data_IF_135360436669
#
_entry.id   IF_135360436669
#
_cell.length_a   1.000
_cell.length_b   1.000
_cell.length_c   1.000
_cell.angle_alpha   90.00
_cell.angle_beta   90.00
_cell.angle_gamma   90.00
#
_symmetry.space_group_name_H-M   'P 1'
#
loop_
_entity.id
_entity.type
_entity.pdbx_description
1 polymer ?
#
# COMPACT_ATOMS: atom_id res chain seq x y z
N UNK A 1 53.60 27.70 11.59
CA UNK A 1 53.56 26.55 12.15
C UNK A 1 52.06 26.19 12.41
N UNK A 2 51.76 25.15 11.97
CA UNK A 2 50.58 24.37 12.60
C UNK A 2 49.27 24.63 12.39
N UNK A 3 48.19 23.84 11.44
CA UNK A 3 48.32 23.02 11.00
C UNK A 3 46.65 23.09 10.06
N UNK A 4 46.07 22.44 9.11
CA UNK A 4 45.09 21.49 8.52
C UNK A 4 43.26 21.90 9.17
N UNK A 5 42.55 22.08 8.21
CA UNK A 5 41.79 20.74 7.29
C UNK A 5 40.89 21.93 6.39
N UNK A 6 41.73 21.75 4.85
CA UNK A 6 40.60 20.49 3.98
C UNK A 6 39.62 20.46 3.61
N UNK A 7 38.60 21.21 2.64
CA UNK A 7 37.90 21.44 2.22
C UNK A 7 38.27 20.59 0.79
N UNK A 8 38.06 19.23 0.10
CA UNK A 8 37.54 19.13 -1.51
C UNK A 8 37.11 17.57 -1.33
N UNK A 9 35.89 17.29 -1.20
CA UNK A 9 34.97 17.25 -2.65
C UNK A 9 35.59 15.94 -3.28
N UNK A 10 34.79 14.74 -2.28
CA UNK A 10 34.93 13.33 -2.91
C UNK A 10 33.71 13.41 -3.78
N UNK A 11 33.46 13.20 -4.96
CA UNK A 11 32.56 12.80 -5.83
C UNK A 11 32.32 11.00 -5.75
N UNK A 12 30.74 10.67 -5.52
CA UNK A 12 30.23 9.54 -6.23
C UNK A 12 29.25 9.89 -6.33
N UNK A 13 28.85 9.74 -8.25
CA UNK A 13 28.07 9.35 -8.93
C UNK A 13 27.42 7.83 -8.81
N UNK A 14 26.15 8.04 -7.75
CA UNK A 14 25.27 6.68 -7.88
C UNK A 14 23.68 7.46 -8.56
N UNK A 15 23.84 7.20 -10.14
CA UNK A 15 22.26 7.02 -10.89
C UNK A 15 21.70 6.32 -10.74
N UNK A 16 20.49 5.79 -9.89
CA UNK A 16 19.69 5.03 -9.94
C UNK A 16 18.15 5.23 -10.59
N UNK A 17 18.64 5.19 -11.96
CA UNK A 17 17.31 5.21 -12.99
C UNK A 17 16.39 4.33 -12.57
N UNK A 18 14.98 4.29 -12.00
CA UNK A 18 14.04 3.38 -12.26
C UNK A 18 12.88 3.93 -11.84
N UNK A 19 11.66 3.91 -12.58
CA UNK A 19 10.57 4.61 -11.97
C UNK A 19 9.67 3.91 -10.81
N UNK A 20 9.94 4.80 -9.40
CA UNK A 20 9.10 4.30 -8.75
C UNK A 20 8.71 5.57 -8.47
N UNK A 21 7.28 6.63 -9.03
CA UNK A 21 6.96 7.68 -8.96
C UNK A 21 5.37 6.79 -8.96
N UNK A 22 4.80 6.25 -9.63
CA UNK A 22 3.44 5.76 -9.67
C UNK A 22 2.93 5.67 -8.31
N UNK A 23 3.69 4.42 -7.57
CA UNK A 23 2.57 3.68 -6.90
C UNK A 23 2.79 4.73 -5.22
N UNK A 24 3.84 5.22 -5.18
CA UNK A 24 4.15 6.76 -4.32
C UNK A 24 3.12 7.79 -4.01
N UNK A 25 2.74 7.95 -5.22
CA UNK A 25 1.70 9.42 -5.61
C UNK A 25 0.16 8.64 -5.25
N UNK A 26 0.04 7.73 -5.61
CA UNK A 26 -1.35 6.98 -5.19
C UNK A 26 -1.94 7.08 -3.62
N UNK A 27 -1.06 6.10 -2.97
CA UNK A 27 -0.68 6.60 -0.91
C UNK A 27 -1.13 7.99 -0.56
N UNK A 28 0.20 8.89 -1.33
CA UNK A 28 0.10 10.39 -0.85
C UNK A 28 -1.28 11.11 -1.44
N UNK A 29 -2.09 11.26 -2.44
CA UNK A 29 -2.70 11.50 -2.73
C UNK A 29 -3.76 11.08 -1.72
N UNK A 30 -4.13 9.72 -1.36
CA UNK A 30 -5.00 8.80 -0.52
C UNK A 30 -5.44 9.59 0.84
N UNK A 31 -3.57 9.72 1.28
CA UNK A 31 -3.82 11.00 2.57
C UNK A 31 -4.08 11.97 2.91
N UNK A 32 -4.19 12.96 1.19
CA UNK A 32 -4.26 14.34 1.38
C UNK A 32 -6.07 13.97 1.50
N UNK A 33 -6.64 13.50 0.46
CA UNK A 33 -8.30 13.34 0.49
C UNK A 33 -8.21 12.59 1.61
N UNK A 34 -8.19 11.69 2.49
CA UNK A 34 -8.72 11.24 3.87
C UNK A 34 -8.81 12.49 5.11
N UNK A 35 -7.71 13.60 4.78
CA UNK A 35 -7.18 14.63 6.12
C UNK A 35 -8.08 15.19 5.62
N UNK A 36 -8.54 15.54 3.91
CA UNK A 36 -9.45 16.98 3.60
C UNK A 36 -10.70 16.12 3.74
N UNK A 37 -11.54 14.55 3.91
CA UNK A 37 -12.71 14.58 4.37
C UNK A 37 -12.87 14.36 5.65
N UNK A 38 -11.72 14.29 6.77
CA UNK A 38 -11.82 14.45 8.48
C UNK A 38 -12.61 15.64 8.70
N UNK A 39 -12.89 16.98 7.67
CA UNK A 39 -13.12 18.13 8.11
C UNK A 39 -13.13 18.31 9.77
N UNK A 40 -14.09 18.32 10.73
CA UNK A 40 -13.91 18.99 11.74
C UNK A 40 -13.65 17.80 13.07
N UNK A 41 -13.52 16.68 12.37
CA UNK A 41 -13.39 15.54 13.26
C UNK A 41 -12.33 15.56 14.04
N UNK A 42 -12.65 15.51 15.60
CA UNK A 42 -11.22 15.66 16.36
C UNK A 42 -10.95 14.18 17.27
N UNK A 43 -9.83 14.02 18.07
CA UNK A 43 -9.83 12.79 19.11
C UNK A 43 -9.96 11.83 18.14
N UNK A 44 -10.69 11.07 19.74
CA UNK A 44 -11.08 9.22 18.57
C UNK A 44 -11.17 9.23 17.05
N UNK A 45 -12.50 10.27 17.14
CA UNK A 45 -13.22 9.93 15.91
C UNK A 45 -12.63 10.52 14.54
N UNK A 46 -11.60 11.34 14.79
CA UNK A 46 -10.65 11.59 13.80
C UNK A 46 -9.72 10.32 13.48
N UNK A 47 -9.14 10.00 14.46
CA UNK A 47 -8.49 8.44 13.94
C UNK A 47 -8.76 7.41 14.10
N UNK A 48 -10.40 7.26 14.29
CA UNK A 48 -11.10 6.06 13.39
C UNK A 48 -11.05 6.22 12.36
N UNK A 49 -11.63 7.43 11.72
CA UNK A 49 -11.87 7.70 10.49
C UNK A 49 -10.85 7.99 9.36
N UNK A 50 -9.45 8.20 9.98
CA UNK A 50 -8.27 8.32 9.39
C UNK A 50 -8.06 6.61 9.21
N UNK A 51 -8.01 5.76 10.16
CA UNK A 51 -7.60 4.48 9.89
C UNK A 51 -8.46 3.78 8.89
N UNK A 52 -9.87 4.28 9.09
CA UNK A 52 -10.90 3.42 7.91
C UNK A 52 -10.59 3.98 6.75
N UNK A 53 -10.43 5.45 6.18
CA UNK A 53 -10.32 5.81 5.21
C UNK A 53 -9.02 5.38 4.63
N UNK A 54 -7.56 5.07 5.42
CA UNK A 54 -6.37 5.01 4.91
C UNK A 54 -5.92 3.41 4.58
N UNK A 55 -6.96 2.71 5.89
CA UNK A 55 -6.71 1.17 5.49
C UNK A 55 -6.69 0.99 4.04
N UNK A 56 -6.34 0.26 3.23
CA UNK A 56 -6.39 -0.25 2.37
C UNK A 56 -6.85 -1.70 3.24
N UNK A 57 -8.27 -1.91 2.57
CA UNK A 57 -8.73 -3.13 3.81
C UNK A 57 -8.40 -4.39 2.86
N UNK A 58 -7.00 -4.53 3.32
CA UNK A 58 -6.58 -6.44 3.03
C UNK A 58 -7.59 -6.99 3.44
N UNK A 59 -8.35 -7.82 2.90
CA UNK A 59 -9.65 -8.57 3.38
C UNK A 59 -8.65 -9.94 3.74
N UNK A 60 -8.62 -10.18 5.24
CA UNK A 60 -8.14 -11.04 5.81
C UNK A 60 -8.02 -12.50 4.87
N UNK A 61 -7.16 -13.45 5.07
CA UNK A 61 -6.81 -14.40 4.13
C UNK A 61 -8.50 -15.30 4.42
N UNK A 62 -9.03 -15.28 5.26
CA UNK A 62 -10.27 -15.49 5.84
C UNK A 62 -11.67 -15.08 5.29
N UNK A 63 -11.61 -14.00 5.65
CA UNK A 63 -12.45 -13.39 3.86
C UNK A 63 -12.22 -13.36 3.12
N UNK A 64 -11.19 -13.82 2.59
CA UNK A 64 -10.59 -13.81 0.57
C UNK A 64 -11.26 -15.82 0.30
N UNK A 65 -10.72 -16.13 1.58
CA UNK A 65 -11.22 -17.91 1.52
C UNK A 65 -12.70 -18.06 1.06
N UNK A 66 -13.19 -17.14 2.18
CA UNK A 66 -15.06 -16.96 2.17
C UNK A 66 -15.37 -16.55 0.66
N UNK A 67 -15.04 -15.42 0.25
CA UNK A 67 -15.85 -14.76 -0.66
C UNK A 67 -15.00 -15.64 -2.08
N UNK A 68 -14.09 -16.12 -2.40
CA UNK A 68 -13.17 -17.31 -2.95
C UNK A 68 -14.07 -18.24 -3.15
N UNK A 69 -14.74 -18.78 -1.93
CA UNK A 69 -15.81 -19.99 -1.66
C UNK A 69 -17.09 -19.69 -2.42
N UNK A 70 -17.45 -18.61 -2.28
CA UNK A 70 -18.89 -17.80 -2.65
C UNK A 70 -19.16 -18.18 -4.28
N UNK A 71 -17.78 -17.40 -4.66
CA UNK A 71 -17.74 -17.04 -6.09
C UNK A 71 -17.36 -18.31 -6.41
N UNK A 72 -16.71 -19.04 -6.40
CA UNK A 72 -16.48 -20.75 -7.34
C UNK A 72 -18.15 -21.41 -7.06
N UNK A 73 -19.18 -21.16 -6.97
CA UNK A 73 -20.64 -21.85 -6.60
C UNK A 73 -20.93 -21.62 -8.25
N UNK A 74 -21.11 -23.37 -8.52
CA UNK A 74 -21.42 -23.72 -9.45
C UNK A 74 -19.84 -24.04 -10.51
N UNK A 75 -18.87 -24.08 -9.90
CA UNK A 75 -17.42 -24.31 -10.62
C UNK A 75 -17.48 -25.69 -10.18
N UNK A 76 -16.98 -26.45 -10.63
CA UNK A 76 -16.51 -27.98 -10.16
C UNK A 76 -15.01 -28.33 -10.81
N UNK A 77 -14.66 -29.72 -10.16
CA UNK A 77 -13.14 -29.94 -10.64
C UNK A 77 -12.20 -29.35 -10.95
N UNK A 78 -11.45 -29.09 -12.14
CA UNK A 78 -10.20 -28.40 -12.03
C UNK A 78 -10.94 -27.30 -12.28
N UNK A 79 -11.66 -26.96 -13.36
CA UNK A 79 -12.35 -25.02 -13.27
C UNK A 79 -12.38 -24.49 -11.53
N UNK A 80 -12.96 -25.33 -10.77
CA UNK A 80 -12.91 -24.82 -8.92
C UNK A 80 -11.68 -24.54 -8.54
N UNK A 81 -10.65 -25.86 -9.10
CA UNK A 81 -9.38 -25.32 -8.30
C UNK A 81 -8.36 -24.40 -9.01
N UNK A 82 -8.35 -24.15 -10.32
CA UNK A 82 -7.92 -23.13 -10.89
C UNK A 82 -8.69 -21.96 -10.47
N UNK A 83 -9.67 -21.19 -10.24
CA UNK A 83 -10.44 -20.35 -9.75
C UNK A 83 -10.30 -19.68 -8.69
N UNK A 84 -9.45 -20.98 -7.49
CA UNK A 84 -9.80 -21.07 -6.37
C UNK A 84 -8.00 -20.73 -5.63
N UNK A 85 -7.04 -21.24 -6.91
CA UNK A 85 -5.53 -21.05 -7.18
C UNK A 85 -5.70 -18.97 -6.85
N UNK A 86 -6.48 -18.89 -8.43
CA UNK A 86 -6.17 -17.52 -8.82
C UNK A 86 -6.97 -16.81 -7.94
N UNK A 87 -8.01 -16.84 -7.42
CA UNK A 87 -8.77 -16.17 -6.34
C UNK A 87 -7.49 -15.69 -4.97
N UNK A 88 -7.00 -16.59 -4.73
CA UNK A 88 -6.45 -16.74 -3.58
C UNK A 88 -5.00 -16.25 -3.70
N UNK A 89 -4.42 -16.05 -5.10
CA UNK A 89 -2.87 -15.92 -5.47
C UNK A 89 -3.30 -13.88 -5.38
N UNK A 90 -2.84 -13.42 -3.84
CA UNK A 90 -2.24 -12.39 -3.24
C UNK A 90 -2.09 -12.20 -2.26
#
# INVERSE_FOLDING_TARGET
>A
MKKTLAVSLTAVLMALTGPVLAAENAQQNKMATCNKDAGDRKGDDRKAFMKSCLSTKKMTQQEKMTACNKDATGKKGDDRKAFMKQCLSS
#
